data_IF_577170322403
#
_entry.id   IF_577170322403
#
_cell.length_a   1.000
_cell.length_b   1.000
_cell.length_c   1.000
_cell.angle_alpha   90.00
_cell.angle_beta   90.00
_cell.angle_gamma   90.00
#
_symmetry.space_group_name_H-M   'P 1'
#
loop_
_entity.id
_entity.type
_entity.pdbx_description
1 polymer ?
#
# COMPACT_ATOMS: atom_id res chain seq x y z
N UNK A 1 -3.30 1.98 19.85
CA UNK A 1 -3.97 2.51 18.70
C UNK A 1 -4.74 2.42 17.72
N UNK A 2 -5.54 3.09 17.57
CA UNK A 2 -6.93 2.79 16.57
C UNK A 2 -6.53 3.83 15.38
N UNK A 3 -6.67 3.16 14.52
CA UNK A 3 -6.09 4.10 12.44
C UNK A 3 -7.72 3.41 11.99
N UNK A 4 -8.44 4.74 11.86
CA UNK A 4 -9.88 4.79 11.40
C UNK A 4 -9.13 4.19 9.60
N UNK A 5 -10.38 3.37 9.09
CA UNK A 5 -9.54 3.43 7.14
C UNK A 5 -11.45 3.22 6.86
N UNK A 6 -11.34 3.71 5.74
CA UNK A 6 -12.39 3.79 4.88
C UNK A 6 -12.02 2.77 3.32
N UNK A 7 -12.16 1.29 3.22
CA UNK A 7 -12.19 0.47 2.36
C UNK A 7 -13.30 0.27 1.27
N UNK A 8 -12.65 0.93 0.40
CA UNK A 8 -13.94 0.69 -0.95
C UNK A 8 -13.28 0.16 -2.21
N UNK A 9 -12.54 -0.41 -1.88
CA UNK A 9 -11.52 -2.04 -2.60
C UNK A 9 -12.70 -2.73 -2.69
N UNK A 10 -12.57 -3.51 -3.39
CA UNK A 10 -13.45 -5.22 -3.89
C UNK A 10 -12.72 -6.63 -2.94
N UNK A 11 -11.53 -6.04 -1.84
CA UNK A 11 -10.73 -6.39 -1.23
C UNK A 11 -10.66 -6.43 0.20
N UNK A 12 -10.78 -7.32 0.80
CA UNK A 12 -10.38 -7.74 2.49
C UNK A 12 -10.19 -6.21 2.95
N UNK A 13 -10.23 -5.81 4.07
CA UNK A 13 -9.37 -4.60 4.84
C UNK A 13 -8.23 -5.69 5.46
N UNK A 14 -7.19 -4.51 4.99
CA UNK A 14 -5.60 -5.08 5.25
C UNK A 14 -5.82 -5.88 6.99
N UNK A 15 -5.38 -6.44 7.45
CA UNK A 15 -4.54 -6.98 8.52
C UNK A 15 -3.38 -7.56 8.54
N UNK A 16 -2.76 -7.55 9.83
CA UNK A 16 -1.67 -8.46 9.82
C UNK A 16 -1.92 -10.19 10.19
N UNK A 17 -1.12 -10.69 9.04
CA UNK A 17 -1.52 -12.26 9.08
C UNK A 17 -0.93 -12.94 9.93
N UNK A 18 -0.08 -12.76 10.69
CA UNK A 18 1.00 -13.17 12.37
C UNK A 18 1.11 -11.95 13.10
N UNK A 19 0.48 -13.16 14.11
CA UNK A 19 1.41 -12.18 15.39
C UNK A 19 2.60 -11.29 15.70
N UNK A 20 3.36 -11.96 15.02
CA UNK A 20 5.01 -10.60 14.69
C UNK A 20 4.83 -10.25 13.56
N UNK A 21 3.79 -10.00 12.46
CA UNK A 21 4.34 -9.43 11.08
C UNK A 21 4.60 -7.82 11.52
N UNK A 22 5.17 -7.19 11.30
CA UNK A 22 5.67 -5.95 11.05
C UNK A 22 4.70 -4.80 10.19
N UNK A 23 3.70 -5.72 9.17
CA UNK A 23 3.22 -4.70 8.16
C UNK A 23 2.38 -5.80 7.80
N UNK A 24 1.27 -5.06 7.07
CA UNK A 24 -0.06 -5.69 6.00
C UNK A 24 0.36 -5.69 4.94
N UNK A 25 -0.27 -6.31 3.84
CA UNK A 25 0.00 -6.44 3.08
C UNK A 25 -1.34 -5.48 1.87
N UNK A 26 -0.79 -4.21 1.52
CA UNK A 26 -1.93 -3.63 0.18
C UNK A 26 -1.78 -4.74 -1.03
N UNK A 27 -3.23 -4.47 -1.29
CA UNK A 27 -3.65 -5.23 -2.75
C UNK A 27 -4.30 -4.41 -3.72
N UNK A 28 -3.94 -4.23 -5.19
CA UNK A 28 -4.19 -3.49 -5.96
C UNK A 28 -5.76 -3.53 -6.25
N UNK A 29 -6.31 -2.39 -6.21
CA UNK A 29 -7.87 -2.23 -6.59
C UNK A 29 -8.24 -1.88 -7.88
N UNK A 30 -7.93 -3.35 -9.09
CA UNK A 30 -7.63 -2.89 -10.63
C UNK A 30 -9.05 -4.10 -11.27
N UNK A 31 -9.41 -3.69 -12.07
CA UNK A 31 -10.64 -3.50 -12.81
C UNK A 31 -9.65 -4.87 -13.80
N UNK A 32 -8.35 -4.53 -14.78
CA UNK A 32 -7.81 -5.26 -15.88
C UNK A 32 -6.42 -4.99 -15.32
N UNK A 33 -5.58 -6.01 -15.87
CA UNK A 33 -4.20 -6.87 -15.55
C UNK A 33 -3.40 -5.53 -16.13
N UNK A 34 -2.38 -4.88 -15.27
CA UNK A 34 -1.35 -3.53 -15.85
C UNK A 34 -0.45 -4.72 -15.97
N UNK A 35 -0.27 -4.24 -17.43
CA UNK A 35 1.39 -4.54 -17.91
C UNK A 35 2.46 -3.29 -17.87
N UNK A 36 3.94 -3.91 -16.73
CA UNK A 36 4.36 -3.23 -16.99
C UNK A 36 5.68 -3.33 -17.77
N UNK A 37 6.48 -3.02 -18.66
CA UNK A 37 7.96 -2.92 -19.44
C UNK A 37 9.09 -2.68 -18.61
N UNK A 38 9.91 -3.21 -18.77
CA UNK A 38 10.82 -2.77 -18.00
C UNK A 38 11.58 -1.22 -17.82
N UNK A 39 11.60 -0.84 -16.50
CA UNK A 39 11.69 1.18 -16.24
C UNK A 39 10.50 1.30 -16.16
N UNK A 40 9.14 0.89 -16.54
CA UNK A 40 8.23 1.40 -16.70
C UNK A 40 7.61 1.82 -15.30
N UNK A 41 6.74 2.59 -14.97
CA UNK A 41 5.87 3.01 -14.03
C UNK A 41 4.50 3.07 -14.10
N UNK A 42 3.91 2.48 -13.02
CA UNK A 42 2.16 2.98 -13.06
C UNK A 42 2.08 3.85 -11.16
N UNK A 43 0.84 4.13 -10.73
CA UNK A 43 0.28 4.70 -9.80
C UNK A 43 -0.57 3.69 -9.64
N UNK A 44 -0.85 2.85 -8.40
CA UNK A 44 -1.89 1.60 -8.27
C UNK A 44 -2.84 2.03 -7.47
N UNK A 45 -3.96 2.00 -7.65
CA UNK A 45 -4.88 2.43 -6.17
C UNK A 45 -5.30 1.10 -5.85
N UNK A 46 -5.70 1.71 -4.38
CA UNK A 46 -5.53 0.26 -3.36
C UNK A 46 -7.33 0.49 -3.01
N UNK A 47 -7.56 1.24 -3.11
CA UNK A 47 -9.26 1.66 -2.83
C UNK A 47 -9.28 1.82 -1.02
N UNK A 48 -7.96 2.14 -0.66
CA UNK A 48 -8.29 2.16 0.96
C UNK A 48 -7.74 3.73 1.12
N UNK A 49 -8.35 4.73 2.30
CA UNK A 49 -8.49 5.60 2.70
C UNK A 49 -7.85 5.66 4.33
N UNK A 50 -7.11 6.16 4.69
CA UNK A 50 -6.94 6.31 6.24
C UNK A 50 -6.57 7.71 6.87
N UNK A 51 -6.87 7.52 8.64
CA UNK A 51 -6.80 8.50 9.15
C UNK A 51 -5.74 8.32 10.10
N UNK A 52 -4.56 8.56 10.27
CA UNK A 52 -3.66 8.24 11.38
C UNK A 52 -3.86 9.68 12.50
N UNK A 53 -3.65 9.10 13.65
CA UNK A 53 -3.19 10.05 14.88
C UNK A 53 -1.94 10.90 14.32
N UNK A 54 -1.97 12.20 14.96
CA UNK A 54 -1.27 13.18 14.47
C UNK A 54 0.10 12.25 15.61
N UNK A 55 1.27 12.88 15.15
CA UNK A 55 2.28 11.70 15.54
C UNK A 55 2.92 10.87 14.74
N UNK A 56 1.88 10.61 13.75
CA UNK A 56 2.34 9.06 13.57
C UNK A 56 2.20 8.97 12.11
N UNK A 57 3.16 8.73 11.44
CA UNK A 57 3.16 8.41 9.96
C UNK A 57 2.56 6.98 9.09
N UNK A 58 2.46 6.59 8.32
CA UNK A 58 2.88 5.15 7.51
C UNK A 58 3.75 4.88 6.98
N UNK A 59 4.05 4.30 6.55
CA UNK A 59 5.28 3.78 5.90
C UNK A 59 4.85 2.51 4.75
N UNK A 60 4.78 3.06 3.48
CA UNK A 60 4.25 1.98 2.46
C UNK A 60 5.93 1.50 1.63
N UNK A 61 5.91 0.04 1.41
CA UNK A 61 6.99 -0.11 1.49
C UNK A 61 7.22 -1.60 0.12
N UNK A 62 8.09 -1.93 -0.55
CA UNK A 62 8.31 -3.34 -1.48
C UNK A 62 7.73 -4.40 -0.55
N UNK A 63 6.94 -5.30 -1.67
CA UNK A 63 7.26 -6.89 -0.97
C UNK A 63 8.70 -6.93 -1.29
N UNK A 64 9.53 -7.72 -0.40
CA UNK A 64 10.88 -8.48 -0.84
C UNK A 64 11.00 -9.37 -1.67
N UNK A 65 10.12 -10.51 -1.46
CA UNK A 65 9.91 -11.56 -2.67
C UNK A 65 9.59 -10.80 -3.74
N UNK A 66 8.67 -9.90 -4.32
CA UNK A 66 8.20 -9.53 -5.60
C UNK A 66 9.71 -8.70 -6.15
N UNK A 67 10.25 -8.07 -5.04
CA UNK A 67 11.75 -7.48 -5.38
C UNK A 67 12.32 -8.18 -5.70
N UNK A 68 12.98 -9.41 -5.03
CA UNK A 68 14.22 -9.94 -5.63
C UNK A 68 13.59 -11.15 -6.96
N UNK A 69 12.71 -11.54 -7.02
CA UNK A 69 11.99 -12.45 -8.07
C UNK A 69 11.05 -12.19 -9.59
N UNK A 70 10.62 -10.93 -9.21
CA UNK A 70 10.59 -10.05 -10.21
C UNK A 70 10.93 -8.90 -10.60
N UNK A 71 12.05 -8.25 -9.89
CA UNK A 71 12.47 -6.90 -9.89
C UNK A 71 10.96 -5.55 -9.58
N UNK A 72 10.18 -5.97 -8.67
CA UNK A 72 9.18 -5.00 -8.91
C UNK A 72 9.68 -4.17 -7.45
N UNK A 73 9.05 -2.68 -7.63
CA UNK A 73 9.54 -2.16 -6.53
C UNK A 73 8.49 -0.94 -6.43
N UNK A 74 8.65 -0.06 -5.57
CA UNK A 74 7.78 0.83 -4.87
C UNK A 74 9.38 2.35 -5.02
N UNK A 75 8.76 2.40 -6.17
CA UNK A 75 9.93 3.49 -6.63
C UNK A 75 10.30 5.12 -5.64
N UNK A 76 9.80 5.15 -4.68
CA UNK A 76 9.84 6.20 -3.89
C UNK A 76 9.40 5.63 -2.17
N UNK A 77 10.10 4.64 -2.16
CA UNK A 77 10.24 3.48 -1.11
C UNK A 77 11.14 4.22 0.33
N UNK A 78 11.02 4.04 1.13
CA UNK A 78 9.40 4.23 1.84
C UNK A 78 8.47 5.50 1.44
N UNK A 79 7.62 5.06 1.01
CA UNK A 79 6.24 5.79 0.38
C UNK A 79 5.72 6.80 2.01
N UNK A 80 5.68 7.92 2.10
CA UNK A 80 5.37 8.46 3.05
C UNK A 80 3.94 8.46 2.95
N UNK A 81 2.84 8.36 4.37
CA UNK A 81 1.57 8.61 4.48
C UNK A 81 1.26 9.37 5.68
N UNK A 82 1.12 10.94 5.11
CA UNK A 82 1.18 11.95 6.72
C UNK A 82 -0.38 11.71 7.55
N UNK A 83 -0.28 12.25 8.48
CA UNK A 83 -1.31 11.62 9.79
C UNK A 83 -2.39 12.92 8.91
N UNK A 84 -2.52 13.93 7.90
CA UNK A 84 -3.51 14.89 7.50
C UNK A 84 -3.20 14.24 5.90
N UNK A 85 -3.32 13.53 5.57
CA UNK A 85 -3.64 13.06 4.55
C UNK A 85 -4.77 12.50 4.49
N UNK A 86 -5.70 12.53 3.46
CA UNK A 86 -6.96 11.77 3.29
C UNK A 86 -7.56 11.24 1.99
N UNK A 87 -6.11 11.45 0.81
CA UNK A 87 -6.44 11.06 -0.19
C UNK A 87 -6.40 9.25 -0.11
N UNK A 88 -6.94 8.60 -1.02
CA UNK A 88 -6.98 7.29 -1.75
C UNK A 88 -5.01 7.20 -1.67
N UNK A 89 -4.78 5.62 -1.07
CA UNK A 89 -3.32 5.33 -0.99
C UNK A 89 -3.56 4.43 -2.57
N UNK A 90 -2.24 4.72 -3.03
CA UNK A 90 -1.72 4.69 -4.28
C UNK A 90 -0.17 4.16 -4.06
N UNK A 91 0.14 2.89 -4.77
CA UNK A 91 1.38 2.44 -4.82
C UNK A 91 2.07 2.59 -6.23
#
# INVERSE_FOLDING_TARGET
>A
MNVQIINKSKHATPNYETQGAAGMDLRANIEKEITLKPLERAIVKTGLFIALPVGFEAQVRPRSGLAAKKGITVLNSPGTVDADYRGEIGV
#
